data_IF_148743166443
#
_entry.id   IF_148743166443
#
_cell.length_a   1.000
_cell.length_b   1.000
_cell.length_c   1.000
_cell.angle_alpha   90.00
_cell.angle_beta   90.00
_cell.angle_gamma   90.00
#
_symmetry.space_group_name_H-M   'P 1'
#
loop_
_entity.id
_entity.type
_entity.pdbx_description
1 polymer ?
#
# COMPACT_ATOMS: atom_id res chain seq x y z
N UNK A 1 11.10 -30.45 -32.33
CA UNK A 1 11.44 -29.67 -31.47
C UNK A 1 10.68 -28.70 -30.94
N UNK A 2 9.97 -28.49 -30.31
CA UNK A 2 8.68 -27.40 -30.19
C UNK A 2 8.78 -27.21 -28.45
N UNK A 3 9.46 -25.75 -28.84
CA UNK A 3 9.90 -24.53 -27.53
C UNK A 3 8.56 -24.52 -27.69
N UNK A 4 7.90 -24.82 -25.74
CA UNK A 4 6.76 -24.16 -24.77
C UNK A 4 7.41 -22.94 -24.47
N UNK A 5 6.87 -21.87 -25.00
CA UNK A 5 6.90 -20.52 -24.54
C UNK A 5 6.44 -20.75 -23.42
N UNK A 6 6.89 -20.48 -21.88
CA UNK A 6 6.62 -20.24 -21.06
C UNK A 6 5.11 -19.14 -20.66
N UNK A 7 4.34 -19.19 -20.98
CA UNK A 7 3.32 -18.10 -20.19
C UNK A 7 4.12 -17.43 -19.03
N UNK A 8 4.02 -16.35 -18.76
CA UNK A 8 4.23 -15.85 -18.14
C UNK A 8 3.01 -15.47 -17.03
N UNK A 9 2.28 -16.36 -16.33
CA UNK A 9 0.93 -16.31 -16.05
C UNK A 9 1.41 -16.01 -14.50
N UNK A 10 1.00 -14.41 -14.63
CA UNK A 10 0.70 -13.58 -13.32
C UNK A 10 0.34 -13.83 -12.10
N UNK A 11 1.04 -14.75 -11.09
CA UNK A 11 0.80 -15.32 -10.20
C UNK A 11 -0.25 -14.34 -9.23
N UNK A 12 -1.37 -14.84 -8.88
CA UNK A 12 -2.06 -14.16 -7.64
C UNK A 12 -1.60 -14.14 -6.39
N UNK A 13 -1.08 -13.06 -5.60
CA UNK A 13 -0.28 -13.56 -4.23
C UNK A 13 -1.41 -13.18 -3.43
N UNK A 14 -2.39 -12.67 -3.37
CA UNK A 14 -3.54 -11.59 -2.35
C UNK A 14 -4.68 -12.04 -3.54
N UNK A 15 -6.09 -12.89 -2.89
CA UNK A 15 -7.19 -12.99 -3.29
C UNK A 15 -8.25 -12.23 -2.32
N UNK A 16 -9.05 -11.71 -2.64
CA UNK A 16 -10.37 -11.13 -1.82
C UNK A 16 -11.73 -11.70 -2.89
N UNK A 17 -12.34 -12.41 -2.25
CA UNK A 17 -13.38 -13.01 -2.75
C UNK A 17 -14.87 -12.54 -1.93
N UNK A 18 -15.31 -11.65 -2.57
CA UNK A 18 -16.97 -11.62 -2.23
C UNK A 18 -16.85 -10.94 -0.50
N UNK A 19 -16.06 -10.29 -0.47
CA UNK A 19 -15.21 -9.88 1.43
C UNK A 19 -16.30 -9.49 1.88
N UNK A 20 -16.70 -9.83 3.13
CA UNK A 20 -18.29 -8.56 3.99
C UNK A 20 -17.11 -8.25 5.67
N UNK A 21 -16.86 -7.18 5.65
CA UNK A 21 -16.09 -7.14 6.92
C UNK A 21 -17.01 -5.79 7.66
N UNK A 22 -16.67 -5.41 8.97
CA UNK A 22 -17.05 -4.09 9.85
C UNK A 22 -16.84 -4.20 10.99
N UNK A 23 -17.27 -3.14 11.87
CA UNK A 23 -17.51 -3.16 13.30
C UNK A 23 -18.59 -3.40 14.02
N UNK A 24 -18.50 -4.24 14.57
CA UNK A 24 -19.56 -4.63 15.93
C UNK A 24 -20.77 -4.92 14.98
N UNK A 25 -22.52 -4.33 15.22
CA UNK A 25 -22.94 -4.54 13.94
C UNK A 25 -23.05 -3.83 12.19
N UNK A 26 -22.44 -3.06 12.65
CA UNK A 26 -22.13 -2.07 11.11
C UNK A 26 -21.33 -2.93 10.12
N UNK A 27 -21.55 -3.18 8.62
CA UNK A 27 -20.92 -3.93 7.79
C UNK A 27 -20.25 -2.56 7.23
N UNK A 28 -18.85 -2.29 6.81
CA UNK A 28 -18.12 -1.57 6.36
C UNK A 28 -18.12 -2.10 4.60
N UNK A 29 -17.50 -3.50 4.69
CA UNK A 29 -16.81 -4.18 2.93
C UNK A 29 -18.34 -4.92 3.06
N UNK A 30 -18.61 -5.04 1.68
CA UNK A 30 -20.24 -5.66 1.31
C UNK A 30 -20.08 -5.87 -0.03
N UNK A 31 -18.93 -7.07 -0.14
CA UNK A 31 -18.68 -7.93 -0.86
C UNK A 31 -17.57 -7.76 -1.79
N UNK A 32 -16.63 -7.26 -1.64
CA UNK A 32 -15.17 -7.00 -1.85
C UNK A 32 -14.76 -8.06 -2.53
N UNK A 33 -14.34 -7.60 -3.73
CA UNK A 33 -13.47 -8.39 -4.80
C UNK A 33 -12.16 -7.73 -4.88
N UNK A 34 -11.06 -8.28 -5.18
CA UNK A 34 -9.72 -7.81 -5.42
C UNK A 34 -8.67 -8.78 -5.03
N UNK A 35 -7.48 -8.91 -6.76
CA UNK A 35 -6.67 -9.55 -6.44
C UNK A 35 -5.46 -8.99 -6.86
N UNK A 36 -4.27 -8.89 -5.85
CA UNK A 36 -2.78 -8.45 -5.67
C UNK A 36 -1.58 -9.38 -6.49
N UNK A 37 -1.21 -8.76 -7.45
CA UNK A 37 -0.57 -10.02 -8.28
C UNK A 37 0.89 -9.89 -8.00
N UNK A 38 1.69 -10.63 -7.98
CA UNK A 38 3.14 -10.46 -6.97
C UNK A 38 4.13 -10.04 -8.16
N UNK A 39 4.61 -9.12 -7.39
CA UNK A 39 5.10 -8.02 -8.00
C UNK A 39 4.59 -6.63 -8.59
N UNK A 40 3.57 -6.22 -8.28
CA UNK A 40 2.53 -5.39 -8.54
C UNK A 40 2.53 -4.20 -7.64
N UNK A 41 2.08 -3.11 -7.58
CA UNK A 41 1.56 -2.24 -6.81
C UNK A 41 -0.18 -2.51 -7.42
N UNK A 42 -0.53 -2.61 -6.35
CA UNK A 42 -1.94 -2.11 -6.59
C UNK A 42 -2.84 -1.21 -5.76
N UNK A 43 -3.25 -0.41 -6.40
CA UNK A 43 -3.57 1.32 -5.54
C UNK A 43 -5.53 0.89 -5.16
N UNK A 44 -5.76 1.01 -3.86
CA UNK A 44 -7.13 1.28 -4.00
C UNK A 44 -7.48 2.47 -3.15
N UNK A 45 -8.24 3.42 -4.41
CA UNK A 45 -8.82 4.86 -3.92
C UNK A 45 -9.65 4.88 -3.61
N UNK A 46 -11.19 5.83 -3.62
CA UNK A 46 -11.83 6.19 -2.97
C UNK A 46 -12.14 7.39 -1.73
N UNK A 47 -13.18 7.36 -1.83
CA UNK A 47 -13.54 8.63 -0.63
C UNK A 47 -13.47 7.98 1.08
N UNK A 48 -13.42 9.46 1.68
CA UNK A 48 -13.17 8.62 2.95
C UNK A 48 -14.44 7.85 3.35
N UNK A 49 -14.17 6.85 4.24
CA UNK A 49 -15.39 6.40 4.78
C UNK A 49 -15.72 4.85 4.13
N UNK A 50 -15.17 4.90 2.57
CA UNK A 50 -15.50 3.95 1.79
C UNK A 50 -15.17 2.64 2.50
N UNK A 51 -13.92 2.49 3.09
CA UNK A 51 -13.33 0.92 3.68
C UNK A 51 -12.11 0.56 3.30
N UNK A 52 -11.47 1.59 2.58
CA UNK A 52 -10.73 1.41 2.29
C UNK A 52 -9.51 0.93 3.13
N UNK A 53 -9.09 1.46 4.49
CA UNK A 53 -8.30 0.89 5.60
C UNK A 53 -9.33 -0.12 5.99
N UNK A 54 -10.14 -0.68 6.01
CA UNK A 54 -10.66 -1.57 6.60
C UNK A 54 -10.72 -2.89 5.37
N UNK A 55 -10.48 -2.51 4.79
CA UNK A 55 -9.84 -3.87 3.60
C UNK A 55 -8.23 -3.93 3.80
N UNK A 56 -7.68 -3.09 4.36
CA UNK A 56 -6.13 -3.38 4.88
C UNK A 56 -6.07 -4.13 5.95
N UNK A 57 -6.92 -3.78 7.24
CA UNK A 57 -7.59 -4.03 8.41
C UNK A 57 -7.57 -5.72 8.57
N UNK A 58 -8.52 -6.06 7.17
CA UNK A 58 -9.13 -6.99 6.95
C UNK A 58 -7.89 -8.30 6.22
N UNK A 59 -7.07 -7.87 5.58
CA UNK A 59 -5.96 -8.27 4.82
C UNK A 59 -4.95 -8.59 5.65
N UNK A 60 -4.69 -7.93 6.82
CA UNK A 60 -3.33 -7.67 8.31
C UNK A 60 -4.28 -8.68 9.47
N UNK A 61 -5.54 -9.35 9.35
CA UNK A 61 -5.80 -10.29 10.76
C UNK A 61 -6.44 -8.93 11.49
N UNK A 62 -6.16 -7.93 11.46
CA UNK A 62 -6.94 -6.75 12.75
C UNK A 62 -8.00 -6.77 12.70
N UNK A 63 -8.79 -6.99 11.73
CA UNK A 63 -10.44 -7.26 11.62
C UNK A 63 -10.78 -8.56 10.90
N UNK A 64 -11.32 -9.01 11.40
CA UNK A 64 -12.15 -10.63 10.54
C UNK A 64 -13.26 -10.20 9.74
N UNK A 65 -12.97 -10.90 8.72
CA UNK A 65 -14.12 -11.07 7.58
C UNK A 65 -15.25 -11.39 8.06
N UNK A 66 -16.70 -11.00 7.89
CA UNK A 66 -17.53 -11.46 8.34
C UNK A 66 -18.45 -13.04 7.22
N UNK A 67 -18.02 -12.47 6.12
CA UNK A 67 -18.33 -13.62 4.99
C UNK A 67 -17.01 -13.47 3.70
N UNK A 68 -17.20 -14.26 3.19
CA UNK A 68 -16.16 -14.33 1.80
C UNK A 68 -14.65 -14.46 2.08
N UNK A 69 -13.72 -14.68 1.05
CA UNK A 69 -12.59 -15.39 1.80
C UNK A 69 -11.56 -14.59 1.52
N UNK A 70 -10.71 -14.78 2.26
CA UNK A 70 -9.04 -14.19 1.93
C UNK A 70 -8.15 -14.97 1.81
N UNK A 71 -7.33 -15.12 0.34
CA UNK A 71 -6.82 -16.24 0.34
C UNK A 71 -4.95 -15.44 0.21
N UNK A 72 -4.28 -16.14 0.19
CA UNK A 72 -2.79 -15.51 0.87
C UNK A 72 -2.07 -16.89 -0.10
N UNK A 73 -1.12 -16.45 -1.35
CA UNK A 73 -0.41 -17.73 -1.96
C UNK A 73 -0.96 -19.19 -1.93
N UNK A 74 -2.42 -18.58 -2.68
CA UNK A 74 -3.55 -19.73 -2.58
C UNK A 74 -4.01 -20.53 -1.74
N UNK A 75 -3.63 -19.65 -0.22
CA UNK A 75 -4.62 -20.62 1.08
C UNK A 75 -5.15 -19.51 1.90
N UNK A 76 -6.33 -19.79 2.06
CA UNK A 76 -6.97 -19.22 2.76
C UNK A 76 -6.94 -18.50 4.19
N UNK A 77 -6.76 -17.61 4.51
CA UNK A 77 -6.25 -16.76 5.45
C UNK A 77 -6.92 -16.28 6.88
N UNK A 78 -8.55 -16.10 6.39
CA UNK A 78 -9.12 -15.95 6.71
C UNK A 78 -9.37 -15.89 8.48
N UNK A 79 -9.03 -17.17 9.00
CA UNK A 79 -9.09 -17.89 10.58
C UNK A 79 -7.83 -17.49 11.57
N UNK A 80 -6.87 -16.56 10.65
CA UNK A 80 -5.34 -16.59 10.85
C UNK A 80 -5.29 -15.55 11.40
N UNK A 81 -4.48 -15.27 13.05
CA UNK A 81 -4.43 -13.82 13.45
C UNK A 81 -3.44 -13.14 12.76
N UNK A 82 -3.50 -11.82 13.02
CA UNK A 82 -2.22 -10.45 12.78
C UNK A 82 -0.90 -11.24 12.78
N UNK A 83 -0.69 -11.78 13.79
CA UNK A 83 0.93 -12.40 14.27
C UNK A 83 0.87 -13.46 13.22
N UNK A 84 0.25 -14.49 12.86
CA UNK A 84 0.60 -15.64 11.94
C UNK A 84 0.59 -15.10 10.19
N UNK A 85 -0.37 -14.29 10.13
CA UNK A 85 0.11 -12.85 8.61
C UNK A 85 0.79 -12.30 8.74
N UNK A 86 1.10 -12.00 9.41
CA UNK A 86 2.68 -11.12 9.65
C UNK A 86 3.72 -12.26 9.26
N UNK A 87 4.18 -13.15 9.89
CA UNK A 87 4.79 -14.30 9.87
C UNK A 87 4.82 -15.25 8.67
N UNK A 88 3.97 -14.77 7.77
CA UNK A 88 4.08 -15.08 6.51
C UNK A 88 4.08 -14.32 5.05
N UNK A 89 4.61 -13.14 5.90
CA UNK A 89 5.20 -12.49 5.21
C UNK A 89 3.99 -10.99 4.60
N UNK A 90 3.46 -10.99 5.66
CA UNK A 90 2.22 -9.89 5.19
C UNK A 90 2.11 -8.53 6.41
N UNK A 91 2.82 -7.56 6.07
CA UNK A 91 3.14 -6.43 6.77
C UNK A 91 2.43 -5.37 6.93
N UNK A 92 1.91 -5.00 7.28
CA UNK A 92 1.04 -3.64 7.38
C UNK A 92 1.38 -2.44 8.21
N UNK A 93 1.97 -1.42 7.26
CA UNK A 93 2.15 0.41 7.60
C UNK A 93 0.72 1.17 7.72
N UNK A 94 0.35 1.32 8.98
CA UNK A 94 -1.03 2.16 9.36
C UNK A 94 -0.80 3.40 8.56
N UNK A 95 -1.76 4.20 8.78
CA UNK A 95 -1.63 5.66 8.21
C UNK A 95 -1.02 6.22 9.60
N UNK A 96 -1.44 5.92 10.77
CA UNK A 96 -1.10 6.71 11.86
C UNK A 96 0.48 6.85 11.91
N UNK A 97 1.37 7.82 12.82
CA UNK A 97 2.86 8.03 13.23
C UNK A 97 3.23 6.65 13.65
N UNK A 98 3.87 5.66 13.32
CA UNK A 98 4.60 4.12 13.82
C UNK A 98 5.59 3.93 14.84
N UNK A 99 6.61 4.93 14.63
CA UNK A 99 7.52 5.58 15.07
C UNK A 99 7.80 5.68 16.36
N UNK A 100 8.91 4.89 17.37
CA UNK A 100 9.55 5.45 18.74
C UNK A 100 9.70 6.59 18.66
N UNK A 101 9.48 8.20 19.02
CA UNK A 101 10.21 9.15 18.76
C UNK A 101 11.47 9.38 19.31
N UNK A 102 11.16 8.65 20.67
CA UNK A 102 12.71 8.73 21.52
C UNK A 102 13.59 8.17 21.45
N UNK A 103 12.90 7.01 20.33
CA UNK A 103 14.34 5.99 19.77
C UNK A 103 15.17 6.67 19.19
N UNK A 104 16.06 6.10 18.12
CA UNK A 104 17.18 6.48 16.93
C UNK A 104 16.45 6.11 16.00
N UNK A 105 17.08 6.39 14.59
CA UNK A 105 16.31 5.78 13.57
C UNK A 105 16.79 4.13 13.31
N UNK A 106 17.73 3.89 13.58
CA UNK A 106 18.28 2.72 13.86
C UNK A 106 17.98 1.71 14.32
N UNK A 107 17.38 2.48 15.73
CA UNK A 107 16.64 0.97 17.10
C UNK A 107 14.94 1.33 16.42
N UNK A 108 14.46 2.24 15.75
CA UNK A 108 13.16 2.02 14.95
C UNK A 108 13.30 0.79 13.94
N UNK A 109 14.32 0.86 13.01
CA UNK A 109 14.79 0.07 12.12
C UNK A 109 14.53 -1.30 12.62
N UNK A 110 15.60 -1.53 13.34
CA UNK A 110 16.14 -2.83 14.37
C UNK A 110 14.48 -3.50 15.00
N UNK A 111 13.72 -2.42 15.47
CA UNK A 111 12.71 -2.99 16.23
C UNK A 111 11.58 -3.90 14.92
N UNK A 112 11.51 -3.33 13.62
CA UNK A 112 11.00 -4.46 12.75
C UNK A 112 11.51 -6.04 12.47
N UNK A 113 12.38 -6.04 13.00
CA UNK A 113 12.74 -7.23 13.32
C UNK A 113 12.32 -8.44 14.28
N UNK A 114 11.63 -7.82 15.53
CA UNK A 114 11.39 -8.04 16.68
C UNK A 114 10.97 -9.71 17.08
N UNK A 115 10.24 -10.39 15.64
CA UNK A 115 9.86 -11.54 15.88
C UNK A 115 11.40 -12.56 15.02
N UNK A 116 12.37 -12.02 14.73
CA UNK A 116 13.66 -12.88 14.18
C UNK A 116 14.23 -13.25 15.74
N UNK A 117 14.39 -14.20 16.08
CA UNK A 117 15.20 -14.88 16.71
C UNK A 117 16.70 -15.01 17.18
N UNK A 118 17.10 -14.39 15.82
CA UNK A 118 18.73 -14.30 15.62
C UNK A 118 19.02 -13.02 15.92
N UNK A 119 19.73 -12.13 16.66
CA UNK A 119 20.66 -11.49 16.60
C UNK A 119 21.64 -10.64 15.04
N UNK A 120 22.14 -11.73 14.86
CA UNK A 120 23.11 -12.03 13.63
C UNK A 120 22.47 -11.33 12.41
N UNK A 121 21.38 -12.24 12.09
CA UNK A 121 20.11 -12.32 11.18
C UNK A 121 19.44 -10.45 11.36
N UNK A 122 19.22 -9.85 12.25
CA UNK A 122 18.15 -8.54 12.52
C UNK A 122 19.93 -7.78 11.96
N UNK A 123 20.83 -7.99 12.64
CA UNK A 123 21.51 -6.94 12.07
C UNK A 123 21.66 -6.54 10.61
N UNK A 124 22.62 -7.79 10.13
CA UNK A 124 22.32 -8.18 8.79
C UNK A 124 21.20 -7.54 7.78
N UNK A 125 19.83 -7.76 8.47
CA UNK A 125 18.96 -7.40 7.64
C UNK A 125 18.54 -5.96 7.49
N UNK A 126 19.33 -5.37 8.96
CA UNK A 126 18.84 -3.96 9.10
C UNK A 126 20.20 -3.29 8.33
N UNK A 127 21.12 -3.68 8.13
CA UNK A 127 22.00 -2.65 7.10
C UNK A 127 21.56 -3.49 5.80
N UNK A 128 20.90 -4.29 5.20
CA UNK A 128 20.75 -4.60 3.69
C UNK A 128 19.62 -3.38 3.56
N UNK A 129 18.83 -3.05 4.86
CA UNK A 129 17.58 -2.11 4.50
C UNK A 129 18.26 -0.69 4.65
N UNK A 130 19.77 -0.48 5.06
CA UNK A 130 20.13 0.87 5.38
C UNK A 130 20.28 1.08 3.66
N UNK A 131 20.68 -0.12 3.03
CA UNK A 131 21.15 0.45 1.75
C UNK A 131 19.71 0.46 0.86
N UNK A 132 19.06 -0.05 1.17
CA UNK A 132 17.40 -0.16 0.18
C UNK A 132 17.53 1.79 0.57
N UNK A 133 16.93 2.00 1.92
CA UNK A 133 16.88 3.32 2.31
C UNK A 133 18.16 4.40 3.39
N UNK A 134 18.52 4.89 2.16
CA UNK A 134 19.70 6.12 2.55
C UNK A 134 19.59 6.53 4.02
N UNK A 135 18.05 7.45 3.84
CA UNK A 135 18.29 8.14 5.30
C UNK A 135 18.12 7.22 6.42
N UNK A 136 18.49 5.63 6.58
CA UNK A 136 18.53 4.80 7.75
C UNK A 136 19.94 4.78 7.72
N UNK A 137 20.45 5.28 6.90
CA UNK A 137 22.24 5.25 7.37
C UNK A 137 23.06 6.60 7.52
N UNK A 138 22.35 7.87 7.03
CA UNK A 138 22.49 9.10 7.09
C UNK A 138 21.95 9.90 8.52
N UNK A 139 21.31 8.81 8.84
CA UNK A 139 20.21 9.45 10.25
C UNK A 139 20.53 8.70 11.25
N UNK A 140 21.28 7.49 11.00
CA UNK A 140 21.06 6.96 11.99
C UNK A 140 21.10 6.47 13.38
N UNK A 141 22.20 7.75 14.24
CA UNK A 141 21.60 8.13 15.64
C UNK A 141 20.78 9.28 16.11
N UNK A 142 20.41 9.70 15.00
CA UNK A 142 19.41 10.73 15.30
C UNK A 142 17.81 10.21 15.42
N UNK A 143 17.67 10.64 17.03
CA UNK A 143 16.07 10.57 17.44
C UNK A 143 15.04 10.56 16.18
N UNK A 144 14.40 9.16 15.97
CA UNK A 144 13.17 9.57 15.23
C UNK A 144 12.31 10.71 14.99
N UNK A 145 11.88 11.25 16.51
CA UNK A 145 11.03 12.59 16.31
C UNK A 145 11.57 13.82 16.00
N UNK A 146 13.25 13.76 15.55
CA UNK A 146 13.96 14.77 15.18
C UNK A 146 13.66 15.04 13.40
N UNK A 147 13.29 14.31 12.70
CA UNK A 147 12.67 13.95 11.36
C UNK A 147 11.80 14.60 10.79
N UNK A 148 11.68 15.07 9.27
CA UNK A 148 10.54 15.57 8.37
C UNK A 148 9.62 13.91 8.52
N UNK A 149 8.33 14.72 8.54
CA UNK A 149 7.14 14.33 8.59
C UNK A 149 7.75 12.65 6.97
N UNK A 150 8.09 13.26 6.06
CA UNK A 150 8.91 12.33 4.91
C UNK A 150 9.69 11.05 5.17
N UNK A 151 11.28 12.08 5.95
CA UNK A 151 11.86 11.28 6.62
C UNK A 151 11.21 10.04 7.45
N UNK A 152 10.93 10.10 8.26
CA UNK A 152 9.81 9.44 9.17
C UNK A 152 9.02 8.42 8.44
N UNK A 153 8.25 8.81 7.33
CA UNK A 153 7.85 7.56 6.45
C UNK A 153 8.75 7.10 5.48
N UNK A 154 9.69 6.88 5.11
CA UNK A 154 10.88 6.56 4.93
C UNK A 154 11.39 5.32 5.48
N UNK A 155 11.90 6.26 6.40
CA UNK A 155 11.88 4.95 7.98
C UNK A 155 11.02 3.71 8.61
N UNK A 156 9.67 4.52 8.81
CA UNK A 156 8.64 3.28 8.40
C UNK A 156 8.34 2.20 7.59
N UNK A 157 8.24 2.60 6.14
CA UNK A 157 8.84 1.73 4.96
C UNK A 157 10.08 0.97 5.38
N UNK A 158 11.04 1.88 5.72
CA UNK A 158 12.25 1.03 5.85
C UNK A 158 12.18 -0.40 7.07
N UNK A 159 11.65 -0.10 8.31
CA UNK A 159 11.48 -0.75 9.42
C UNK A 159 9.92 -2.13 8.80
N UNK A 160 9.52 -1.78 7.45
CA UNK A 160 8.77 -2.76 7.59
C UNK A 160 9.04 -3.83 6.45
N UNK A 161 10.74 -3.65 6.09
CA UNK A 161 10.96 -4.48 5.33
C UNK A 161 12.15 -5.20 6.07
N UNK A 162 12.33 -5.22 7.12
CA UNK A 162 13.00 -6.09 8.32
C UNK A 162 12.56 -7.77 8.29
N UNK A 163 11.83 -7.96 7.78
CA UNK A 163 11.16 -9.00 7.90
C UNK A 163 10.81 -9.60 6.16
N UNK A 164 11.58 -9.24 5.65
CA UNK A 164 11.70 -9.53 4.06
C UNK A 164 10.19 -9.75 3.61
N UNK A 165 9.04 -8.83 3.98
CA UNK A 165 7.88 -9.17 3.65
C UNK A 165 7.17 -9.31 2.03
N UNK A 166 6.80 -10.67 1.54
CA UNK A 166 5.88 -10.81 0.38
C UNK A 166 4.90 -9.77 -0.18
N UNK A 167 4.11 -9.23 0.97
CA UNK A 167 3.13 -8.20 0.57
C UNK A 167 3.44 -7.42 1.55
N UNK A 168 3.40 -5.63 1.06
CA UNK A 168 3.21 -4.74 2.01
C UNK A 168 2.16 -3.89 1.96
N UNK A 169 1.33 -3.67 2.99
CA UNK A 169 -0.03 -2.81 3.27
C UNK A 169 0.04 -1.78 3.42
N UNK A 170 0.24 -0.60 2.20
CA UNK A 170 0.43 0.78 2.99
C UNK A 170 -1.05 1.55 3.12
N UNK A 171 -1.08 2.39 4.33
CA UNK A 171 -2.73 3.28 4.67
C UNK A 171 -2.16 4.55 4.73
N UNK A 172 -2.54 5.27 3.63
CA UNK A 172 -2.17 6.57 3.49
C UNK A 172 -0.90 7.27 3.55
N UNK A 173 0.49 6.26 2.54
CA UNK A 173 1.38 6.67 3.35
C UNK A 173 2.04 8.22 2.67
N UNK A 174 1.22 9.00 2.11
CA UNK A 174 1.14 10.59 2.24
C UNK A 174 0.44 11.53 2.60
N UNK A 175 -0.64 11.48 3.90
CA UNK A 175 -0.86 12.15 4.39
C UNK A 175 -0.11 12.99 5.28
N UNK A 176 -0.81 14.61 5.12
CA UNK A 176 0.32 15.55 5.91
C UNK A 176 1.56 15.41 5.23
N UNK A 177 1.90 14.95 4.04
CA UNK A 177 3.58 14.99 4.10
C UNK A 177 3.08 16.69 2.45
N UNK A 178 4.06 17.35 2.36
CA UNK A 178 4.60 18.70 1.44
C UNK A 178 5.03 18.05 0.05
N UNK A 179 4.60 17.93 -0.76
CA UNK A 179 4.86 18.09 -2.16
C UNK A 179 6.55 17.25 -2.17
N UNK A 180 7.24 17.93 -2.23
CA UNK A 180 8.44 17.55 -2.55
C UNK A 180 8.98 15.95 -1.64
N UNK A 181 8.34 15.60 -0.15
CA UNK A 181 8.31 14.84 0.41
C UNK A 181 7.56 13.51 0.11
N UNK A 182 6.29 13.81 -0.39
CA UNK A 182 5.37 13.01 -1.31
C UNK A 182 6.15 12.55 -2.39
N UNK A 183 6.90 12.55 -3.51
CA UNK A 183 7.50 12.45 -4.25
C UNK A 183 8.43 11.76 -3.77
N UNK A 184 9.13 12.18 -2.93
CA UNK A 184 10.12 10.92 -2.63
C UNK A 184 9.75 9.56 -2.06
N UNK A 185 8.66 9.96 -1.46
CA UNK A 185 8.09 8.55 -0.51
C UNK A 185 7.20 7.69 -1.57
N UNK A 186 6.33 7.81 -2.79
CA UNK A 186 6.06 7.27 -3.93
C UNK A 186 7.19 7.22 -4.86
N UNK A 187 8.68 7.64 -5.08
CA UNK A 187 9.54 6.93 -5.57
C UNK A 187 10.34 5.74 -4.38
N UNK A 188 10.16 6.01 -3.57
CA UNK A 188 10.50 4.44 -2.54
C UNK A 188 9.09 3.44 -3.19
N UNK A 189 8.31 3.85 -2.59
CA UNK A 189 7.19 2.28 -3.07
C UNK A 189 7.29 1.86 -4.22
N UNK A 190 7.47 2.83 -5.46
CA UNK A 190 8.15 2.50 -6.90
C UNK A 190 9.18 1.63 -6.91
N UNK A 191 10.36 2.04 -6.55
CA UNK A 191 11.39 0.89 -5.93
C UNK A 191 11.04 -0.50 -5.40
N UNK A 192 10.50 -0.51 -4.66
CA UNK A 192 10.16 -1.75 -3.85
C UNK A 192 9.39 -2.57 -5.16
N UNK A 193 8.38 -2.13 -5.91
CA UNK A 193 7.73 -2.98 -7.12
C UNK A 193 9.27 -3.41 -7.84
N UNK A 194 9.88 -2.52 -8.55
CA UNK A 194 10.93 -2.87 -8.92
C UNK A 194 11.70 -4.07 -8.54
N UNK A 195 12.30 -3.91 -7.42
CA UNK A 195 12.99 -5.07 -6.54
C UNK A 195 11.67 -6.37 -6.48
N UNK A 196 11.01 -6.48 -7.33
CA UNK A 196 9.94 -7.59 -7.08
C UNK A 196 9.00 -7.54 -5.64
N UNK A 197 8.87 -6.25 -5.32
CA UNK A 197 8.12 -6.81 -3.77
C UNK A 197 6.57 -5.87 -4.46
N UNK A 198 5.40 -6.83 -3.25
CA UNK A 198 4.07 -6.75 -3.96
C UNK A 198 3.96 -5.60 -2.74
N UNK A 199 2.79 -4.77 -3.43
CA UNK A 199 2.33 -3.52 -2.51
C UNK A 199 0.43 -3.53 -2.58
N UNK A 200 0.07 -3.59 -1.73
CA UNK A 200 -1.43 -3.55 -1.72
C UNK A 200 -1.46 -1.86 -0.95
N UNK A 201 -1.98 -0.94 -2.11
CA UNK A 201 -1.59 0.53 -1.23
C UNK A 201 -3.15 1.23 -1.15
N UNK A 202 -3.11 2.15 0.17
CA UNK A 202 -4.36 2.81 -0.22
C UNK A 202 -4.17 4.25 0.02
N UNK A 203 -4.40 4.78 -0.66
CA UNK A 203 -4.39 6.01 -1.13
C UNK A 203 -5.76 7.47 -1.14
N UNK A 204 -5.95 8.55 -0.42
CA UNK A 204 -6.79 9.52 -0.95
C UNK A 204 -6.55 10.20 -1.42
N UNK A 205 -4.98 10.38 -1.61
CA UNK A 205 -4.42 11.25 -3.00
C UNK A 205 -4.30 10.39 -4.44
N UNK A 206 -5.32 10.44 -4.74
CA UNK A 206 -5.74 9.58 -6.27
C UNK A 206 -4.59 9.40 -7.06
N UNK A 207 -4.55 10.65 -7.43
CA UNK A 207 -3.78 11.00 -8.91
C UNK A 207 -2.02 10.44 -8.13
N UNK A 208 -1.95 10.77 -7.20
CA UNK A 208 -0.21 10.03 -6.74
C UNK A 208 -0.27 9.08 -6.54
N UNK A 209 -1.58 7.79 -5.93
CA UNK A 209 -1.58 6.56 -5.78
C UNK A 209 -1.44 5.88 -7.24
N UNK A 210 -2.20 6.05 -8.00
CA UNK A 210 -2.44 5.60 -9.28
C UNK A 210 -1.06 5.80 -10.37
N UNK A 211 -0.54 7.10 -10.07
CA UNK A 211 0.55 7.53 -10.97
C UNK A 211 1.83 6.32 -10.87
N UNK A 212 1.83 5.03 -9.84
CA UNK A 212 2.56 4.09 -9.14
C UNK A 212 2.23 3.31 -9.31
N UNK A 213 0.77 3.10 -9.48
CA UNK A 213 -0.07 1.67 -9.64
C UNK A 213 0.33 0.85 -10.95
N UNK A 214 0.79 0.10 -10.62
CA UNK A 214 0.44 -1.17 -12.01
C UNK A 214 -1.36 -1.27 -12.59
N UNK A 215 -2.29 -1.74 -11.35
CA UNK A 215 -3.43 -1.93 -10.96
C UNK A 215 -4.09 -1.39 -10.08
N UNK A 216 -5.48 -0.64 -10.18
CA UNK A 216 -5.93 0.44 -9.57
C UNK A 216 -7.65 -0.34 -9.23
N UNK A 217 -8.23 0.10 -7.97
CA UNK A 217 -9.60 -0.22 -7.62
C UNK A 217 -10.03 0.90 -6.91
N UNK A 218 -11.29 1.07 -7.68
CA UNK A 218 -12.15 2.60 -6.94
C UNK A 218 -12.58 1.80 -5.42
N UNK A 219 -12.74 1.99 -4.47
CA UNK A 219 -13.75 1.73 -3.58
C UNK A 219 -15.16 2.62 -3.12
N UNK A 220 -16.10 2.44 -3.33
CA UNK A 220 -17.25 3.25 -3.01
C UNK A 220 -18.40 2.52 -1.92
N UNK A 221 -18.96 3.11 -1.29
CA UNK A 221 -19.58 2.45 -0.03
C UNK A 221 -19.30 1.02 0.17
N UNK A 222 -18.06 0.72 0.74
CA UNK A 222 -17.82 -0.71 0.40
C UNK A 222 -17.79 -1.73 -0.30
N UNK A 223 -17.92 -1.27 -2.13
CA UNK A 223 -17.96 -2.14 -3.38
C UNK A 223 -17.10 -1.61 -3.82
N UNK A 224 -16.17 -2.58 -4.58
CA UNK A 224 -15.42 -2.21 -5.74
C UNK A 224 -16.10 -1.53 -7.20
N UNK A 225 -16.28 -0.37 -7.23
CA UNK A 225 -17.01 0.03 -8.41
C UNK A 225 -16.15 -0.39 -9.73
N UNK A 226 -15.21 0.14 -9.58
CA UNK A 226 -14.17 0.45 -10.78
C UNK A 226 -12.46 -0.43 -10.76
N UNK A 227 -12.50 -0.84 -11.70
CA UNK A 227 -11.08 -1.74 -11.70
C UNK A 227 -10.71 -1.26 -13.05
N UNK A 228 -8.82 -1.30 -12.70
CA UNK A 228 -7.75 -0.63 -14.47
C UNK A 228 -6.51 -0.24 -14.11
N UNK A 229 -5.91 0.04 -14.95
CA UNK A 229 -4.31 -0.13 -14.51
C UNK A 229 -4.83 1.49 -13.62
N UNK A 230 -3.02 1.65 -13.51
CA UNK A 230 -3.26 2.83 -12.74
C UNK A 230 -3.66 3.83 -13.67
N UNK A 231 -3.06 4.04 -14.90
CA UNK A 231 -2.77 5.06 -15.83
C UNK A 231 -4.25 4.78 -16.50
N UNK A 232 -4.97 3.81 -16.87
CA UNK A 232 -6.56 3.78 -17.59
C UNK A 232 -7.12 4.51 -16.63
N UNK A 233 -6.84 4.51 -15.43
CA UNK A 233 -8.20 5.23 -14.07
C UNK A 233 -7.59 6.26 -13.87
N UNK A 234 -6.24 7.05 -14.02
CA UNK A 234 -6.11 8.51 -14.02
C UNK A 234 -6.40 8.91 -15.90
N UNK A 235 -6.74 8.71 -16.47
CA UNK A 235 -7.13 8.93 -17.84
C UNK A 235 -8.61 9.18 -17.87
N UNK A 236 -9.10 7.88 -16.99
CA UNK A 236 -10.63 8.25 -17.01
C UNK A 236 -11.26 9.50 -16.31
N UNK A 237 -12.13 10.14 -17.60
CA UNK A 237 -13.21 11.64 -17.16
C UNK A 237 -14.10 11.34 -15.50
N UNK A 238 -14.65 10.16 -15.53
CA UNK A 238 -15.26 9.50 -14.48
C UNK A 238 -14.58 10.06 -12.75
N UNK A 239 -13.22 9.21 -13.12
CA UNK A 239 -12.29 9.32 -11.69
C UNK A 239 -11.26 10.45 -11.56
N UNK A 240 -11.76 11.18 -12.76
CA UNK A 240 -10.78 12.78 -13.04
C UNK A 240 -11.56 13.45 -12.26
N UNK A 241 -13.07 13.66 -12.28
CA UNK A 241 -13.42 14.42 -12.21
C UNK A 241 -14.47 14.38 -10.52
N UNK A 242 -14.24 12.82 -10.01
CA UNK A 242 -14.42 12.30 -8.78
C UNK A 242 -13.92 12.52 -7.85
N UNK A 243 -12.31 12.12 -8.34
CA UNK A 243 -10.86 11.72 -7.34
C UNK A 243 -10.05 12.80 -7.46
N UNK A 244 -9.31 13.33 -9.02
CA UNK A 244 -8.66 14.46 -9.35
C UNK A 244 -8.52 15.26 -8.61
N UNK A 245 -9.79 16.23 -8.29
CA UNK A 245 -9.98 17.63 -8.19
C UNK A 245 -9.91 18.22 -9.70
N UNK A 246 -9.91 17.61 -10.67
CA UNK A 246 -10.37 18.36 -11.80
C UNK A 246 -11.31 19.16 -12.14
N UNK A 247 -11.49 20.58 -11.48
CA UNK A 247 -12.35 21.52 -11.99
C UNK A 247 -13.10 21.18 -13.12
N UNK A 248 -14.12 20.98 -13.58
CA UNK A 248 -14.93 20.89 -15.18
C UNK A 248 -14.49 21.92 -16.05
N UNK A 249 -13.39 22.36 -16.23
CA UNK A 249 -12.93 22.93 -17.53
C UNK A 249 -13.95 22.37 -19.06
N UNK A 250 -14.76 22.61 -18.92
CA UNK A 250 -15.53 22.41 -20.54
C UNK A 250 -14.39 22.59 -21.38
N UNK A 251 -14.55 22.26 -22.75
CA UNK A 251 -13.78 23.36 -23.72
C UNK A 251 -14.53 24.48 -23.61
N UNK A 252 -14.21 25.74 -23.91
CA UNK A 252 -14.45 27.10 -23.88
C UNK A 252 -14.55 27.64 -25.47
N UNK A 253 -16.65 26.95 -25.90
CA UNK A 253 -16.67 27.63 -27.01
C UNK A 253 -16.23 28.72 -27.52
N UNK A 254 -15.15 28.86 -28.56
CA UNK A 254 -14.93 29.96 -28.78
C UNK A 254 -15.93 30.95 -29.71
N UNK A 255 -16.99 31.30 -29.37
CA UNK A 255 -17.79 32.07 -30.24
C UNK A 255 -17.27 33.03 -30.83
N UNK A 256 -17.06 32.67 -32.37
CA UNK A 256 -17.05 33.63 -33.28
C UNK A 256 -17.91 35.06 -33.15
N UNK A 257 -16.95 36.19 -32.55
CA UNK A 257 -17.92 37.24 -33.02
C UNK A 257 -17.01 38.06 -34.06
N UNK A 258 -18.13 37.66 -35.14
CA UNK A 258 -17.87 38.64 -36.80
C UNK A 258 -19.00 39.71 -36.77
N UNK A 259 -18.58 40.72 -36.16
CA UNK A 259 -19.96 42.26 -37.18
C UNK A 259 -19.50 43.26 -37.00
#
# INVERSE_FOLDING_TARGET
MAEAGASDARTVLLELAGVTAGYGAGLILKGVDLAVTRGEIVCLIGPNGAGKSTVLKTVSGLLRNAAGTVTFRGEDIGKLSSRERLQRGIVHVPQDRSLFPNMTVWENVVMGGFILSNQATVRKRAEEVAEIFPIVAKRRTAAAGSLSGGEQKQVELARSLMLDPALILLDEPSIGLDPKSRVSVFGSIASLAQDGRTVLLVEQNARSGLAVAHMAAVLEAGRVALTGTGQSLLDDPEVARLYLGASAQGPTAALAQTT
#
